data_IF_769077987255
#
_entry.id   IF_769077987255
#
_cell.length_a   1.000
_cell.length_b   1.000
_cell.length_c   1.000
_cell.angle_alpha   90.00
_cell.angle_beta   90.00
_cell.angle_gamma   90.00
#
_symmetry.space_group_name_H-M   'P 1'
#
loop_
_entity.id
_entity.type
_entity.pdbx_description
1 polymer ?
#
# COMPACT_ATOMS: atom_id res chain seq x y z
N UNK A 1 21.35 -4.02 -5.18
CA UNK A 1 20.07 -4.14 -5.22
C UNK A 1 19.11 -4.33 -3.94
N UNK A 2 17.73 -3.90 -3.99
CA UNK A 2 17.02 -3.74 -2.74
C UNK A 2 16.23 -5.11 -2.34
N UNK A 3 16.87 -6.24 -1.31
CA UNK A 3 16.67 -7.53 -1.17
C UNK A 3 14.83 -7.81 -0.65
N UNK A 4 14.18 -6.56 -0.45
CA UNK A 4 12.92 -6.38 0.04
C UNK A 4 12.01 -6.43 -1.41
N UNK A 5 12.56 -5.78 -2.73
CA UNK A 5 12.50 -5.59 -4.18
C UNK A 5 11.79 -6.82 -3.87
N UNK A 6 13.03 -8.13 -4.31
CA UNK A 6 12.95 -8.98 -5.02
C UNK A 6 12.33 -10.36 -4.28
N UNK A 7 12.23 -10.57 -3.12
CA UNK A 7 11.04 -10.73 -2.44
C UNK A 7 9.56 -10.23 -2.84
N UNK A 8 9.07 -9.03 -2.54
CA UNK A 8 7.98 -8.90 -2.93
C UNK A 8 7.85 -8.80 -4.30
N UNK A 9 8.68 -9.10 -5.58
CA UNK A 9 8.34 -9.49 -7.22
C UNK A 9 8.11 -10.93 -6.73
N UNK A 10 9.33 -11.85 -6.16
CA UNK A 10 8.60 -13.18 -6.22
C UNK A 10 7.50 -13.46 -5.48
N UNK A 11 7.24 -12.81 -4.56
CA UNK A 11 5.23 -12.89 -3.86
C UNK A 11 4.01 -12.92 -4.54
N UNK A 12 4.52 -11.64 -5.38
CA UNK A 12 3.87 -10.79 -6.38
C UNK A 12 3.40 -12.21 -7.73
N UNK A 13 4.48 -12.46 -8.57
CA UNK A 13 4.54 -13.83 -9.68
C UNK A 13 4.56 -14.99 -8.59
N UNK A 14 4.40 -15.25 -7.68
CA UNK A 14 4.31 -16.87 -7.36
C UNK A 14 3.43 -17.00 -5.89
N UNK A 15 2.12 -16.45 -5.96
CA UNK A 15 1.42 -16.04 -4.83
C UNK A 15 0.83 -17.25 -4.14
N UNK A 16 0.81 -18.26 -4.90
CA UNK A 16 0.26 -19.43 -4.74
C UNK A 16 1.55 -20.18 -4.46
N UNK A 17 2.26 -20.04 -4.17
CA UNK A 17 3.76 -21.12 -3.48
C UNK A 17 3.81 -20.38 -2.30
N UNK A 18 3.10 -19.10 -1.91
CA UNK A 18 3.74 -18.43 -0.51
C UNK A 18 2.70 -18.31 0.52
N UNK A 19 1.61 -18.65 -0.21
CA UNK A 19 0.23 -18.44 0.71
C UNK A 19 -0.97 -19.62 -0.45
N UNK A 20 -1.37 -20.26 0.81
CA UNK A 20 -2.32 -21.73 0.20
C UNK A 20 -3.79 -20.53 -0.08
N UNK A 21 -4.28 -19.48 0.83
CA UNK A 21 -5.36 -18.70 0.48
C UNK A 21 -4.70 -17.42 -0.12
N UNK A 22 -5.01 -17.23 -2.03
CA UNK A 22 -4.34 -15.79 -2.52
C UNK A 22 -5.05 -14.74 -2.59
N UNK A 23 -5.96 -14.58 -0.80
CA UNK A 23 -6.71 -13.20 -0.98
C UNK A 23 -5.59 -12.00 -0.47
N UNK A 24 -6.06 -10.76 -0.70
CA UNK A 24 -5.53 -9.51 -0.83
C UNK A 24 -5.21 -9.62 1.06
N UNK A 25 -5.76 -9.34 1.49
CA UNK A 25 -5.46 -9.51 2.75
C UNK A 25 -4.48 -10.32 3.32
N UNK A 26 -4.49 -11.82 3.18
CA UNK A 26 -3.25 -12.60 3.61
C UNK A 26 -1.85 -12.02 3.12
N UNK A 27 -2.32 -11.94 2.00
CA UNK A 27 -0.64 -10.67 1.13
C UNK A 27 -0.25 -9.52 1.85
N UNK A 28 -1.43 -8.72 2.27
CA UNK A 28 -1.25 -7.10 3.16
C UNK A 28 -0.76 -7.79 4.47
N UNK A 29 -1.14 -8.46 4.89
CA UNK A 29 -0.99 -8.99 6.46
C UNK A 29 0.86 -9.60 6.24
N UNK A 30 1.21 -10.49 5.17
CA UNK A 30 2.50 -10.47 4.96
C UNK A 30 3.44 -9.26 4.76
N UNK A 31 2.69 -8.57 4.10
CA UNK A 31 3.85 -7.29 3.85
C UNK A 31 3.63 -6.14 5.38
N UNK A 32 2.87 -6.26 5.82
CA UNK A 32 3.11 -5.44 7.27
C UNK A 32 3.74 -6.46 8.37
N UNK A 33 3.68 -7.62 7.99
CA UNK A 33 4.65 -8.65 8.89
C UNK A 33 5.70 -8.10 8.58
N UNK A 34 6.41 -8.28 7.34
CA UNK A 34 7.43 -8.16 7.02
C UNK A 34 7.91 -6.51 7.58
N UNK A 35 7.18 -5.81 7.17
CA UNK A 35 7.61 -4.15 7.70
C UNK A 35 8.04 -4.14 9.12
N UNK A 36 7.13 -5.01 10.08
CA UNK A 36 7.59 -4.79 11.41
C UNK A 36 8.54 -5.43 11.88
N UNK A 37 9.09 -6.86 10.68
CA UNK A 37 9.77 -7.21 11.03
C UNK A 37 11.84 -6.47 10.51
N UNK A 38 11.54 -5.37 10.55
CA UNK A 38 12.20 -4.47 9.82
C UNK A 38 11.54 -3.34 10.77
N UNK A 39 11.30 -2.94 11.73
CA UNK A 39 10.91 -1.83 12.58
C UNK A 39 9.97 -0.99 12.15
N UNK A 40 9.66 -1.28 10.89
CA UNK A 40 8.28 -0.07 10.46
C UNK A 40 9.20 0.52 9.44
N UNK A 41 10.59 0.45 8.75
CA UNK A 41 11.30 1.47 7.78
C UNK A 41 11.36 0.97 6.21
N UNK A 42 10.26 -0.15 6.30
CA UNK A 42 10.43 -0.51 4.91
C UNK A 42 9.11 -0.02 4.25
N UNK A 43 7.90 0.25 5.14
CA UNK A 43 6.78 1.38 4.98
C UNK A 43 6.74 2.55 5.42
N UNK A 44 7.69 3.09 6.31
CA UNK A 44 7.60 4.41 6.65
C UNK A 44 7.25 5.56 5.93
N UNK A 45 5.92 6.01 6.14
CA UNK A 45 5.50 7.37 4.91
C UNK A 45 4.86 6.52 3.57
N UNK A 46 4.50 5.18 3.41
CA UNK A 46 3.56 4.56 2.60
C UNK A 46 1.97 5.41 2.83
N UNK A 47 1.62 4.72 3.70
CA UNK A 47 0.59 5.72 4.12
C UNK A 47 -0.17 7.47 4.18
N UNK A 48 0.62 7.85 4.36
CA UNK A 48 0.92 9.32 4.03
C UNK A 48 0.94 9.59 2.52
N UNK A 49 1.51 8.92 1.80
CA UNK A 49 2.04 8.64 0.50
C UNK A 49 0.81 8.39 -0.35
N UNK A 50 -0.13 7.43 0.29
CA UNK A 50 -1.02 7.17 -0.28
C UNK A 50 -2.40 7.92 -0.51
N UNK A 51 -1.99 8.43 1.12
CA UNK A 51 -3.56 9.83 1.52
C UNK A 51 -3.38 11.42 0.66
N UNK A 52 -2.18 11.40 0.09
CA UNK A 52 -1.77 12.46 -0.85
C UNK A 52 -2.23 12.26 -1.85
N UNK A 53 -1.81 10.60 -2.70
CA UNK A 53 -2.29 10.16 -3.95
C UNK A 53 -3.50 10.43 -3.99
N UNK A 54 -4.22 9.96 -3.20
CA UNK A 54 -6.00 9.69 -3.13
C UNK A 54 -7.02 11.02 -3.06
N UNK A 55 -5.79 11.88 -2.49
CA UNK A 55 -6.81 13.33 -1.74
C UNK A 55 -7.58 12.52 -0.74
N UNK A 56 -7.46 11.78 -0.52
CA UNK A 56 -8.90 11.06 1.06
C UNK A 56 -8.16 10.12 1.56
N UNK A 57 -9.04 10.00 2.71
CA UNK A 57 -8.90 8.58 3.66
C UNK A 57 -7.86 8.46 4.88
N UNK A 58 -7.48 9.99 5.25
CA UNK A 58 -6.73 9.86 6.53
C UNK A 58 -7.13 9.44 7.66
N UNK A 59 -8.28 9.06 7.97
CA UNK A 59 -8.86 7.81 8.65
C UNK A 59 -8.45 6.39 8.54
N UNK A 60 -8.38 5.85 7.26
CA UNK A 60 -8.14 4.67 6.81
C UNK A 60 -6.39 3.98 7.06
N UNK A 61 -6.46 2.71 7.33
CA UNK A 61 -5.30 1.87 7.33
C UNK A 61 -4.88 2.18 5.63
N UNK A 62 -3.56 2.23 5.37
CA UNK A 62 -2.77 1.51 4.39
C UNK A 62 -3.15 0.29 3.52
N UNK A 63 -3.74 -0.29 4.12
CA UNK A 63 -4.70 -1.73 3.65
C UNK A 63 -6.06 -0.92 2.77
N UNK A 64 -6.68 -0.53 3.48
CA UNK A 64 -7.90 0.25 2.94
C UNK A 64 -7.67 0.80 1.60
N UNK A 65 -6.81 1.78 1.83
CA UNK A 65 -6.49 2.87 0.91
C UNK A 65 -6.11 2.56 -0.59
N UNK A 66 -5.18 1.02 -0.08
CA UNK A 66 -4.69 0.35 -1.39
C UNK A 66 -5.78 -0.29 -2.12
N UNK A 67 -7.31 -0.39 -1.57
CA UNK A 67 -8.49 -0.84 -2.21
C UNK A 67 -8.95 0.14 -2.90
N UNK A 68 -8.98 0.83 -2.54
CA UNK A 68 -9.47 2.29 -3.16
C UNK A 68 -8.77 2.75 -4.01
N UNK A 69 -7.68 2.47 -4.08
CA UNK A 69 -6.87 2.91 -5.15
C UNK A 69 -6.94 2.02 -5.95
N UNK A 70 -7.33 0.42 -5.92
CA UNK A 70 -7.40 -0.37 -6.83
C UNK A 70 -8.69 -0.19 -7.35
N UNK A 71 -10.06 0.51 -7.20
CA UNK A 71 -11.20 0.19 -7.46
C UNK A 71 -11.68 1.69 -7.22
N UNK A 72 -11.39 2.67 -7.60
CA UNK A 72 -11.11 3.95 -7.57
C UNK A 72 -13.13 4.25 -7.81
N UNK A 73 -13.60 2.91 -9.00
CA UNK A 73 -15.68 3.77 -8.61
C UNK A 73 -16.28 3.08 -7.73
N UNK A 74 -15.98 2.38 -6.75
CA UNK A 74 -16.95 1.30 -6.18
C UNK A 74 -16.95 2.02 -4.74
N UNK A 75 -18.13 2.29 -4.36
CA UNK A 75 -18.05 2.59 -3.17
C UNK A 75 -17.75 2.26 -1.78
N UNK A 76 -17.59 0.77 -1.82
CA UNK A 76 -17.06 0.00 -0.79
C UNK A 76 -15.95 -1.10 -1.47
N UNK A 77 -14.74 -0.77 -1.32
CA UNK A 77 -14.13 -1.82 -2.50
C UNK A 77 -13.33 -3.13 -1.76
N UNK A 78 -13.88 -3.08 -0.52
CA UNK A 78 -13.89 -4.36 0.41
C UNK A 78 -14.88 -5.25 0.07
N UNK A 79 -16.23 -5.09 -0.49
CA UNK A 79 -17.07 -5.90 -0.66
C UNK A 79 -16.39 -6.66 -1.99
N UNK A 80 -15.96 -5.63 -3.31
CA UNK A 80 -15.69 -6.04 -4.30
C UNK A 80 -14.58 -6.93 -4.44
N UNK A 81 -13.92 -6.60 -3.12
CA UNK A 81 -12.48 -7.93 -3.20
C UNK A 81 -12.81 -9.18 -2.65
N UNK A 82 -13.87 -9.20 -1.84
CA UNK A 82 -13.83 -10.40 -1.09
C UNK A 82 -14.77 -11.21 -1.71
N UNK A 83 -15.37 -10.35 -3.07
CA UNK A 83 -17.05 -11.24 -3.51
C UNK A 83 -16.30 -11.86 -4.91
N UNK A 84 -14.85 -11.82 -4.90
CA UNK A 84 -14.30 -12.18 -6.88
C UNK A 84 -12.44 -12.69 -6.10
N UNK A 85 -12.32 -13.59 -7.06
CA UNK A 85 -11.29 -13.89 -6.69
C UNK A 85 -10.06 -13.48 -8.17
N UNK A 86 -10.43 -13.08 -9.12
CA UNK A 86 -10.25 -11.76 -10.47
C UNK A 86 -9.52 -10.47 -9.12
N UNK A 87 -11.09 -10.33 -8.47
CA UNK A 87 -10.62 -8.50 -7.83
C UNK A 87 -9.27 -8.74 -6.60
N UNK A 88 -9.39 -10.33 -6.08
CA UNK A 88 -8.01 -10.61 -4.82
C UNK A 88 -7.10 -10.50 -6.26
N UNK A 89 -6.70 -11.21 -6.92
CA UNK A 89 -5.91 -10.65 -7.62
C UNK A 89 -5.45 -9.19 -8.25
N UNK A 90 -6.41 -8.67 -8.70
CA UNK A 90 -6.24 -7.18 -9.05
C UNK A 90 -5.56 -6.61 -7.70
N UNK A 91 -6.50 -6.87 -6.42
CA UNK A 91 -5.68 -6.08 -5.59
C UNK A 91 -4.46 -6.35 -5.08
N UNK A 92 -4.06 -7.55 -4.84
CA UNK A 92 -2.61 -7.89 -4.91
C UNK A 92 -1.77 -7.87 -6.18
N UNK A 93 -1.99 -7.06 -7.27
CA UNK A 93 -0.87 -6.52 -8.11
C UNK A 93 -0.77 -5.16 -7.75
N UNK A 94 -1.90 -4.57 -7.69
CA UNK A 94 -2.09 -2.68 -7.19
C UNK A 94 -1.21 -3.00 -5.79
N UNK A 95 -1.31 -3.60 -5.38
CA UNK A 95 -0.47 -3.59 -3.41
C UNK A 95 0.61 -3.06 -3.89
N UNK A 96 1.25 -4.16 -4.31
CA UNK A 96 3.23 -4.62 -5.46
C UNK A 96 2.78 -3.00 -6.02
N UNK A 97 2.46 -2.65 -6.90
CA UNK A 97 2.56 -1.73 -7.91
C UNK A 97 2.83 -0.25 -7.51
N UNK A 98 2.04 -0.22 -6.12
CA UNK A 98 2.02 1.10 -5.57
C UNK A 98 2.95 0.66 -4.02
N UNK A 99 3.49 -0.07 -3.75
CA UNK A 99 4.84 0.01 -2.95
C UNK A 99 5.96 0.02 -4.10
N UNK A 100 6.12 -0.70 -4.92
CA UNK A 100 7.20 -0.33 -5.98
C UNK A 100 7.31 1.35 -6.30
N UNK A 101 6.13 1.98 -6.79
CA UNK A 101 5.99 3.25 -7.08
C UNK A 101 6.42 3.97 -5.75
N UNK A 102 5.81 3.83 -4.82
CA UNK A 102 6.50 4.29 -3.16
C UNK A 102 7.98 4.51 -3.15
N UNK A 103 8.29 3.37 -3.35
CA UNK A 103 9.66 2.69 -3.59
C UNK A 103 10.93 4.11 -4.12
N UNK A 104 10.12 4.32 -5.16
CA UNK A 104 10.85 5.23 -6.26
C UNK A 104 11.19 6.90 -5.70
N UNK A 105 9.17 7.10 -5.02
CA UNK A 105 9.50 8.52 -4.74
C UNK A 105 10.06 8.38 -3.16
N UNK A 106 10.13 7.55 -2.38
CA UNK A 106 11.25 7.51 -0.88
C UNK A 106 12.69 7.79 -1.67
N UNK A 107 13.15 6.96 -2.68
CA UNK A 107 14.73 6.78 -3.27
C UNK A 107 14.68 8.18 -3.55
N UNK A 108 13.88 9.14 -3.76
CA UNK A 108 14.47 10.39 -4.32
C UNK A 108 14.99 11.09 -3.70
N UNK A 109 16.04 12.66 -3.95
CA UNK A 109 16.57 13.27 -2.68
C UNK A 109 15.60 13.90 -1.81
N UNK A 110 15.56 13.56 -0.35
CA UNK A 110 14.76 13.91 0.46
C UNK A 110 13.39 13.59 0.21
N UNK A 111 13.42 12.87 -0.22
CA UNK A 111 11.35 12.34 -0.83
C UNK A 111 10.58 11.97 0.95
N UNK A 112 11.45 11.09 1.87
CA UNK A 112 10.55 11.35 3.15
C UNK A 112 10.25 12.60 3.42
N UNK A 113 11.26 13.38 3.51
CA UNK A 113 11.11 14.58 4.12
C UNK A 113 9.78 15.61 3.31
N UNK A 114 9.99 15.36 2.21
CA UNK A 114 9.24 16.14 1.16
C UNK A 114 7.99 15.71 1.43
N UNK A 115 7.52 14.43 1.68
CA UNK A 115 6.46 13.12 1.36
C UNK A 115 5.72 13.68 2.93
N UNK A 116 6.51 13.98 4.24
CA UNK A 116 6.10 14.21 5.29
C UNK A 116 5.81 15.68 5.93
N UNK A 117 6.40 16.80 5.07
CA UNK A 117 5.63 18.02 5.08
C UNK A 117 4.36 18.24 3.77
N UNK A 118 4.64 17.55 3.01
CA UNK A 118 3.13 17.75 2.62
C UNK A 118 2.11 17.46 2.58
N UNK A 119 2.19 16.05 3.60
CA UNK A 119 1.19 15.32 4.57
C UNK A 119 0.49 16.21 5.36
N UNK A 120 1.81 16.92 6.05
CA UNK A 120 1.06 17.93 7.13
C UNK A 120 0.57 18.81 6.83
N UNK A 121 1.20 19.60 5.59
CA UNK A 121 0.36 20.63 4.93
C UNK A 121 -1.35 20.49 4.54
N UNK A 122 -1.31 18.77 3.76
CA UNK A 122 -2.56 18.56 3.74
C UNK A 122 -3.67 17.98 4.76
N UNK A 123 -3.29 17.46 5.89
CA UNK A 123 -3.78 17.19 7.08
C UNK A 123 -4.41 19.12 7.78
N UNK A 124 -3.80 20.05 8.21
CA UNK A 124 -3.77 21.38 8.26
C UNK A 124 -5.41 21.84 7.07
N UNK A 125 -5.05 21.29 5.83
CA UNK A 125 -6.04 22.21 5.17
C UNK A 125 -7.38 21.53 5.35
N UNK A 126 -7.27 19.96 5.67
CA UNK A 126 -8.18 19.40 6.02
C UNK A 126 -9.22 19.73 7.45
N UNK A 127 -8.43 20.86 8.47
CA UNK A 127 -8.82 21.29 9.85
C UNK A 127 -8.93 19.66 10.58
N UNK A 128 -8.09 18.60 10.38
CA UNK A 128 -7.99 17.30 11.01
C UNK A 128 -7.10 17.80 12.42
N UNK A 129 -7.19 18.30 13.07
CA UNK A 129 -6.10 18.63 14.32
C UNK A 129 -6.39 17.96 15.76
#
# INVERSE_FOLDING_TARGET
MNAHRELFDSVRRRTGMYFPEQTYFVVAAFVLGYDMAHAGGVLAGFREWLVLRLGMGSNLTWMMLVLHAAFPEESNPHDVVIASPTAQRQAIDILFDLIDEFHEVRAERDGLRKLFVSYDCWVRQQGIE
#
